data_IF_594199247954
#
_entry.id   IF_594199247954
#
_cell.length_a   1.000
_cell.length_b   1.000
_cell.length_c   1.000
_cell.angle_alpha   90.00
_cell.angle_beta   90.00
_cell.angle_gamma   90.00
#
_symmetry.space_group_name_H-M   'P 1'
#
loop_
_entity.id
_entity.type
_entity.pdbx_description
1 polymer ?
#
# COMPACT_ATOMS: atom_id res chain seq x y z
N UNK A 1 12.94 -31.98 5.02
CA UNK A 1 14.52 -31.20 3.82
C UNK A 1 14.17 -30.41 2.77
N UNK A 2 13.30 -29.52 2.98
CA UNK A 2 13.06 -28.73 2.18
C UNK A 2 13.16 -27.03 2.48
N UNK A 3 14.61 -26.28 2.32
CA UNK A 3 15.36 -25.02 2.57
C UNK A 3 16.54 -24.76 1.23
N UNK A 4 15.96 -24.91 -0.07
CA UNK A 4 16.95 -24.40 -0.81
C UNK A 4 15.86 -23.91 -2.25
N UNK A 5 14.65 -23.39 -2.00
CA UNK A 5 13.98 -22.76 -2.92
C UNK A 5 13.31 -21.75 -2.53
N UNK A 6 13.73 -20.40 -3.52
CA UNK A 6 13.28 -18.94 -3.31
C UNK A 6 13.59 -18.33 -2.69
N UNK A 7 14.93 -17.80 -2.90
CA UNK A 7 15.53 -16.40 -2.44
C UNK A 7 16.40 -15.30 -3.38
N UNK A 8 16.43 -15.62 -4.50
CA UNK A 8 16.93 -14.44 -5.08
C UNK A 8 16.08 -13.46 -5.97
N UNK A 9 14.50 -13.39 -6.04
CA UNK A 9 13.69 -12.34 -5.94
C UNK A 9 13.41 -11.54 -4.97
N UNK A 10 13.49 -11.90 -4.01
CA UNK A 10 13.48 -10.66 -3.04
C UNK A 10 14.54 -9.78 -3.00
N UNK A 11 15.88 -10.25 -3.48
CA UNK A 11 16.86 -9.31 -2.92
C UNK A 11 16.82 -8.43 -4.32
N UNK A 12 16.65 -8.93 -5.65
CA UNK A 12 17.03 -7.68 -6.33
C UNK A 12 15.48 -6.56 -6.38
N UNK A 13 15.09 -7.08 -5.63
CA UNK A 13 13.47 -5.84 -5.50
C UNK A 13 13.92 -4.88 -4.31
N UNK A 14 14.59 -5.82 -3.44
CA UNK A 14 15.26 -4.88 -1.80
C UNK A 14 16.52 -3.97 -2.47
N UNK A 15 17.69 -4.50 -3.34
CA UNK A 15 18.76 -3.72 -3.94
C UNK A 15 17.77 -2.64 -5.12
N UNK A 16 17.14 -2.70 -6.08
CA UNK A 16 16.52 -1.53 -6.55
C UNK A 16 15.35 -0.23 -5.73
N UNK A 17 15.07 -0.89 -4.15
CA UNK A 17 14.79 -0.37 -3.48
C UNK A 17 15.70 0.74 -2.84
N UNK A 18 16.77 -0.20 -2.06
CA UNK A 18 17.94 0.67 -1.63
C UNK A 18 18.58 1.97 -2.73
N UNK A 19 18.72 1.48 -3.83
CA UNK A 19 19.42 2.47 -4.75
C UNK A 19 18.60 3.86 -4.80
N UNK A 20 17.15 4.14 -4.88
CA UNK A 20 16.52 5.10 -5.08
C UNK A 20 16.36 5.61 -3.62
N UNK A 21 16.79 4.67 -2.32
CA UNK A 21 16.41 5.79 -1.42
C UNK A 21 17.06 6.66 -0.91
N UNK A 22 18.40 7.16 -1.48
CA UNK A 22 18.95 8.32 -0.93
C UNK A 22 18.53 9.13 -1.53
N UNK A 23 18.22 8.72 -2.82
CA UNK A 23 17.51 10.51 -4.01
C UNK A 23 16.07 10.38 -2.91
N UNK A 24 14.94 9.78 -2.34
CA UNK A 24 14.03 9.60 -2.11
C UNK A 24 14.12 10.37 -0.26
N UNK A 25 15.26 10.71 0.10
CA UNK A 25 15.31 11.58 1.33
C UNK A 25 16.20 12.87 1.31
N UNK A 26 16.58 13.13 0.17
CA UNK A 26 16.99 14.34 -0.29
C UNK A 26 16.08 14.95 -1.31
N UNK A 27 14.78 14.39 -1.93
CA UNK A 27 13.54 14.74 -2.04
C UNK A 27 12.95 15.26 -0.96
N UNK A 28 12.64 14.40 0.16
CA UNK A 28 11.60 15.06 0.98
C UNK A 28 12.35 15.61 1.84
N UNK A 29 13.69 16.10 1.97
CA UNK A 29 14.28 17.28 2.79
C UNK A 29 14.02 18.84 2.16
N UNK A 30 13.89 18.55 0.92
CA UNK A 30 13.85 19.55 -0.02
C UNK A 30 12.08 20.31 -0.25
N UNK A 31 11.18 19.04 0.20
CA UNK A 31 9.87 19.50 -0.19
C UNK A 31 9.80 20.30 1.29
N UNK A 32 10.41 20.41 2.42
CA UNK A 32 10.26 20.76 3.61
C UNK A 32 10.60 22.57 3.21
N UNK A 33 11.62 22.60 2.40
CA UNK A 33 11.76 24.45 1.84
C UNK A 33 10.90 24.62 0.56
N UNK A 34 10.25 23.77 -0.03
CA UNK A 34 8.90 24.30 -1.07
C UNK A 34 7.87 24.36 0.28
N UNK A 35 7.44 24.25 1.34
CA UNK A 35 6.60 24.69 1.87
C UNK A 35 7.17 25.80 2.40
N UNK A 36 7.85 26.50 2.57
CA UNK A 36 8.35 28.26 2.79
C UNK A 36 7.09 29.16 2.67
N UNK A 37 6.85 30.15 3.19
CA UNK A 37 6.59 31.18 2.22
C UNK A 37 7.28 31.87 2.18
N UNK A 38 7.64 32.43 1.00
CA UNK A 38 8.41 33.36 0.34
C UNK A 38 8.41 33.45 -1.49
N UNK A 39 9.62 33.94 -2.22
CA UNK A 39 9.78 33.99 -3.61
C UNK A 39 9.96 33.29 -4.38
N UNK A 40 10.22 32.21 -3.90
CA UNK A 40 10.04 30.66 -4.41
C UNK A 40 8.62 30.20 -4.63
N UNK A 41 7.70 30.40 -4.05
CA UNK A 41 6.49 30.15 -4.51
C UNK A 41 5.47 30.97 -5.47
N UNK A 42 5.85 32.33 -5.33
CA UNK A 42 5.57 32.95 -6.33
C UNK A 42 6.17 32.27 -8.17
N UNK A 43 7.22 32.09 -8.12
CA UNK A 43 7.51 31.69 -9.41
C UNK A 43 7.32 29.85 -10.17
N UNK A 44 6.46 29.85 -11.19
CA UNK A 44 5.85 28.99 -11.46
C UNK A 44 6.43 27.60 -12.14
N UNK A 45 8.20 27.27 -12.33
CA UNK A 45 8.75 26.78 -12.24
C UNK A 45 9.41 26.31 -11.16
N UNK A 46 9.50 27.26 -9.85
CA UNK A 46 9.54 26.44 -8.87
C UNK A 46 8.90 25.96 -8.36
N UNK A 47 7.33 26.02 -8.29
CA UNK A 47 6.03 25.46 -8.03
C UNK A 47 6.37 23.93 -8.85
N UNK A 48 6.53 24.10 -10.12
CA UNK A 48 6.78 22.24 -10.87
C UNK A 48 7.49 21.85 -10.25
N UNK A 49 9.31 22.28 -10.09
CA UNK A 49 10.09 21.18 -9.00
C UNK A 49 10.11 21.23 -8.17
N UNK A 50 8.98 21.58 -6.96
CA UNK A 50 8.34 21.28 -5.98
C UNK A 50 7.47 20.30 -5.81
N UNK A 51 6.62 20.05 -6.95
CA UNK A 51 5.58 18.90 -7.39
C UNK A 51 6.30 18.00 -7.49
N UNK A 52 7.63 17.84 -8.42
CA UNK A 52 8.27 16.61 -8.41
C UNK A 52 9.29 16.17 -7.62
N UNK A 53 9.53 16.99 -6.54
CA UNK A 53 10.28 16.53 -5.36
C UNK A 53 9.40 15.70 -4.48
N UNK A 54 7.91 16.33 -4.40
CA UNK A 54 6.60 15.70 -3.77
C UNK A 54 6.80 14.29 -4.20
N UNK A 55 6.47 13.61 -5.41
CA UNK A 55 6.51 12.96 -6.38
C UNK A 55 7.51 12.38 -6.15
N UNK A 56 9.07 12.09 -6.17
CA UNK A 56 9.95 11.85 -5.79
C UNK A 56 10.15 11.46 -4.63
N UNK A 57 9.75 11.95 -3.67
CA UNK A 57 9.63 11.25 -1.62
C UNK A 57 8.81 10.93 -1.81
N UNK A 58 7.42 10.61 -2.29
CA UNK A 58 6.22 9.51 -2.59
C UNK A 58 6.48 8.22 -3.04
N UNK A 59 7.48 8.22 -3.94
CA UNK A 59 7.85 7.27 -4.86
C UNK A 59 8.87 6.27 -3.91
N UNK A 60 8.03 5.21 -3.13
CA UNK A 60 8.46 4.39 -2.09
C UNK A 60 7.97 2.88 -2.80
N UNK A 61 8.77 2.12 -2.83
CA UNK A 61 8.08 0.32 -2.80
C UNK A 61 7.99 -0.05 -1.66
N UNK A 62 7.00 0.01 -1.16
CA UNK A 62 6.31 -0.60 0.35
C UNK A 62 6.15 -1.92 -0.28
N UNK A 63 6.76 -2.61 0.63
CA UNK A 63 6.64 -4.33 0.17
C UNK A 63 5.52 -4.98 1.79
N UNK A 64 5.42 -4.05 2.53
CA UNK A 64 4.32 -4.46 3.64
C UNK A 64 2.85 -3.64 3.08
N UNK A 65 2.15 -4.38 3.20
CA UNK A 65 0.28 -4.24 2.44
C UNK A 65 -0.14 -4.59 4.23
N UNK A 66 -0.46 -3.11 4.19
CA UNK A 66 -1.12 -2.51 5.32
C UNK A 66 -2.19 -3.51 5.19
N UNK A 67 -3.21 -3.63 6.45
CA UNK A 67 -4.14 -4.67 6.27
C UNK A 67 -5.64 -3.75 5.94
N UNK A 68 -6.44 -4.36 5.19
CA UNK A 68 -7.60 -3.54 4.48
C UNK A 68 -8.40 -3.37 5.34
N UNK A 69 -8.42 -3.73 6.71
CA UNK A 69 -9.62 -3.50 7.22
C UNK A 69 -10.90 -3.76 7.24
N UNK A 70 -11.37 -4.05 6.38
CA UNK A 70 -12.55 -4.66 5.52
C UNK A 70 -13.36 -5.77 6.66
N UNK A 71 -14.42 -4.82 7.16
CA UNK A 71 -14.90 -6.14 8.26
C UNK A 71 -16.53 -6.34 7.68
N UNK A 72 -16.90 -5.55 6.90
CA UNK A 72 -18.15 -5.08 5.80
C UNK A 72 -18.45 -5.03 4.99
N UNK A 73 -19.32 -5.78 4.11
CA UNK A 73 -19.60 -5.35 2.81
C UNK A 73 -21.02 -4.61 2.39
N UNK A 74 -21.44 -4.38 1.92
CA UNK A 74 -22.96 -4.61 1.34
C UNK A 74 -23.37 -4.95 -0.29
N UNK A 75 -23.72 -6.01 -0.16
CA UNK A 75 -24.19 -6.93 -1.20
C UNK A 75 -26.10 -6.73 -0.98
N UNK A 76 -26.19 -6.37 -2.36
CA UNK A 76 -27.83 -6.07 -2.68
C UNK A 76 -28.55 -5.60 -1.48
N UNK A 77 -27.78 -4.42 -0.89
CA UNK A 77 -28.77 -3.81 0.29
C UNK A 77 -27.97 -4.21 1.88
N UNK A 78 -28.08 -5.49 1.74
CA UNK A 78 -27.83 -6.01 3.07
C UNK A 78 -26.01 -6.12 3.27
N UNK A 79 -25.80 -6.03 4.54
CA UNK A 79 -24.61 -6.05 5.39
C UNK A 79 -24.07 -7.25 5.65
N UNK A 80 -22.82 -7.74 4.88
CA UNK A 80 -22.48 -9.00 5.05
C UNK A 80 -20.94 -8.69 5.77
N UNK A 81 -20.47 -9.54 6.61
CA UNK A 81 -19.13 -9.74 7.50
C UNK A 81 -18.56 -10.39 6.51
N UNK A 82 -17.57 -9.68 6.57
CA UNK A 82 -15.95 -9.92 5.36
C UNK A 82 -14.99 -10.80 6.42
N UNK A 83 -14.29 -11.74 6.44
CA UNK A 83 -13.29 -12.25 6.79
C UNK A 83 -11.76 -12.39 5.96
N UNK A 84 -10.86 -11.43 6.16
CA UNK A 84 -9.76 -11.54 6.03
C UNK A 84 -8.82 -13.03 6.25
N UNK A 85 -9.11 -13.97 5.17
CA UNK A 85 -7.94 -14.95 5.41
C UNK A 85 -6.53 -14.89 4.58
N UNK A 86 -5.54 -14.83 4.92
CA UNK A 86 -4.61 -15.36 4.25
C UNK A 86 -4.21 -17.12 3.85
N UNK A 87 -4.90 -17.15 2.61
CA UNK A 87 -5.00 -18.74 2.25
C UNK A 87 -3.26 -19.15 1.81
N UNK A 88 -2.46 -18.16 1.07
CA UNK A 88 -1.16 -18.27 0.35
C UNK A 88 -0.17 -17.30 1.26
N UNK A 89 0.76 -18.03 1.99
CA UNK A 89 1.73 -16.78 2.72
C UNK A 89 2.94 -17.28 1.72
N UNK A 90 3.42 -16.11 0.61
CA UNK A 90 4.59 -16.06 0.29
C UNK A 90 5.51 -15.25 1.17
N UNK A 91 7.13 -15.47 0.93
CA UNK A 91 7.98 -14.85 1.26
C UNK A 91 7.85 -13.22 0.80
N UNK A 92 7.00 -12.97 0.07
CA UNK A 92 6.89 -11.55 -0.58
C UNK A 92 5.61 -11.01 -0.75
N UNK A 93 4.44 -11.98 -0.66
CA UNK A 93 3.39 -11.30 -0.60
C UNK A 93 2.16 -12.50 -0.14
N UNK A 94 1.19 -12.15 0.57
CA UNK A 94 0.11 -12.81 1.13
C UNK A 94 -1.16 -12.60 -0.09
N UNK A 95 -1.48 -13.87 -0.10
CA UNK A 95 -2.86 -13.72 -1.55
C UNK A 95 -4.04 -13.86 -0.04
N UNK A 96 -4.67 -12.56 0.19
CA UNK A 96 -6.00 -12.82 0.78
C UNK A 96 -7.26 -12.99 -0.18
N UNK A 97 -7.74 -14.08 0.84
CA UNK A 97 -9.03 -14.63 0.35
C UNK A 97 -9.86 -13.59 1.10
N UNK A 98 -11.23 -13.19 0.42
CA UNK A 98 -12.10 -12.79 1.21
C UNK A 98 -13.34 -13.29 1.17
N UNK A 99 -13.31 -14.53 1.97
CA UNK A 99 -14.87 -15.05 1.85
C UNK A 99 -16.02 -14.07 2.99
N UNK A 100 -17.19 -14.37 2.45
CA UNK A 100 -18.13 -14.12 3.18
C UNK A 100 -18.97 -15.13 4.20
N UNK A 101 -18.65 -13.93 5.13
CA UNK A 101 -19.07 -14.82 6.39
C UNK A 101 -20.46 -15.16 6.25
N UNK A 102 -21.32 -16.10 6.07
CA UNK A 102 -22.62 -16.54 5.75
C UNK A 102 -23.60 -16.32 7.66
N UNK A 103 -24.13 -15.15 7.53
CA UNK A 103 -25.27 -14.59 8.65
C UNK A 103 -25.62 -15.80 9.21
N UNK A 104 -25.47 -17.03 10.04
CA UNK A 104 -26.11 -18.05 10.39
C UNK A 104 -26.63 -17.54 11.38
N UNK A 105 -28.27 -17.26 10.47
CA UNK A 105 -28.93 -16.80 11.71
C UNK A 105 -30.08 -15.52 10.93
N UNK A 106 -31.01 -16.21 10.35
CA UNK A 106 -32.38 -15.90 9.96
C UNK A 106 -32.84 -17.47 9.13
N UNK A 107 -33.42 -17.76 9.88
CA UNK A 107 -34.76 -19.29 8.80
C UNK A 107 -35.31 -18.25 8.54
N UNK A 108 -35.47 -18.82 6.92
CA UNK A 108 -36.76 -18.55 6.21
C UNK A 108 -37.65 -19.31 6.71
N UNK A 109 -38.84 -18.69 7.35
CA UNK A 109 -39.67 -19.48 7.57
C UNK A 109 -40.86 -18.25 6.63
N UNK A 110 -41.27 -18.57 5.53
CA UNK A 110 -42.97 -18.65 4.81
C UNK A 110 -43.14 -17.06 4.73
N UNK A 111 -43.63 -17.15 3.44
CA UNK A 111 -45.31 -17.18 2.77
C UNK A 111 -45.11 -17.24 1.49
#
# INVERSE_FOLDING_TARGET
MQKAITLRVPQAYQAAAELVAPLQAAASALVASCMAPGVVSELRLAREICALYEWLALLRLRHERPPFSIHTASVRGEAVAVSEVAECSLPFCSLLHFGELRLTGRSFISN
#
